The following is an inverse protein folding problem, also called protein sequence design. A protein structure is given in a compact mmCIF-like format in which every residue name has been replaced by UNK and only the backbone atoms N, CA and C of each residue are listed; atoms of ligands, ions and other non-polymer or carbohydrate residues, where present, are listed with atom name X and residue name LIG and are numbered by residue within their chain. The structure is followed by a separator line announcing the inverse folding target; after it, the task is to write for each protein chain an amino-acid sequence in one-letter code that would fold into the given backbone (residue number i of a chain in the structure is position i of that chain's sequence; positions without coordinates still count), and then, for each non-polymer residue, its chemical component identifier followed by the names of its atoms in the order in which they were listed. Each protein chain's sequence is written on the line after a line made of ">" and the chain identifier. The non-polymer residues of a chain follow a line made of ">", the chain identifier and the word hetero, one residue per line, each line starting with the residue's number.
data_IF_837719914814
#
_entry.id   IF_837719914814
#
_cell.length_a   1.000
_cell.length_b   1.000
_cell.length_c   1.000
_cell.angle_alpha   90.00
_cell.angle_beta   90.00
_cell.angle_gamma   90.00
#
_symmetry.space_group_name_H-M   'P 1'
#
loop_
_entity.id
_entity.type
_entity.pdbx_description
1 polymer ?
#
# COMPACT_ATOMS: atom_id res chain seq x y z
N UNK A 1 -20.93 -13.65 -6.62
CA UNK A 1 -19.88 -13.65 -7.46
C UNK A 1 -18.45 -13.03 -7.05
N UNK A 2 -17.37 -13.76 -6.90
CA UNK A 2 -15.91 -13.20 -6.28
C UNK A 2 -15.85 -12.23 -7.86
N UNK A 3 -15.31 -10.71 -7.68
CA UNK A 3 -15.07 -10.37 -9.18
C UNK A 3 -14.68 -10.73 -10.30
N UNK A 4 -15.00 -10.87 -11.58
CA UNK A 4 -14.54 -11.02 -12.95
C UNK A 4 -14.01 -10.24 -13.01
N UNK A 5 -12.22 -10.47 -12.84
CA UNK A 5 -11.00 -9.84 -12.96
C UNK A 5 -10.19 -10.35 -14.53
N UNK A 6 -9.79 -9.93 -14.96
CA UNK A 6 -9.14 -10.12 -15.75
C UNK A 6 -7.81 -10.28 -15.55
N UNK A 7 -6.92 -11.09 -15.91
CA UNK A 7 -5.21 -10.95 -15.61
C UNK A 7 -4.87 -9.15 -15.94
N UNK A 8 -4.12 -8.76 -14.67
CA UNK A 8 -3.82 -7.69 -14.87
C UNK A 8 -4.23 -6.38 -13.93
N UNK A 9 -6.01 -6.82 -14.01
CA UNK A 9 -6.59 -5.81 -13.34
C UNK A 9 -6.10 -5.83 -11.76
N UNK A 10 -6.09 -6.63 -10.89
CA UNK A 10 -6.10 -6.12 -9.72
C UNK A 10 -4.96 -5.44 -9.54
N UNK A 11 -3.33 -5.79 -10.26
CA UNK A 11 -2.11 -5.16 -9.95
C UNK A 11 -2.32 -3.68 -10.40
N UNK A 12 -3.05 -3.56 -11.75
CA UNK A 12 -3.23 -2.12 -12.02
C UNK A 12 -3.78 -1.13 -11.40
N UNK A 13 -4.76 -2.04 -10.32
CA UNK A 13 -5.68 -1.08 -9.53
C UNK A 13 -4.70 -0.84 -8.28
N UNK A 14 -4.17 -1.67 -7.58
CA UNK A 14 -2.96 -1.29 -6.30
C UNK A 14 -2.08 -0.70 -6.98
N UNK A 15 -1.63 -0.73 -8.05
CA UNK A 15 -0.68 0.68 -8.65
C UNK A 15 -0.92 1.72 -8.40
N UNK A 16 -2.28 2.30 -9.18
CA UNK A 16 -3.28 3.52 -9.31
C UNK A 16 -2.84 3.80 -7.92
N UNK A 17 -3.01 3.25 -6.72
CA UNK A 17 -2.63 4.01 -5.65
C UNK A 17 -1.38 4.29 -4.96
N UNK A 18 -0.23 3.94 -5.68
CA UNK A 18 1.11 4.05 -5.15
C UNK A 18 1.22 5.75 -5.05
N UNK A 19 1.88 5.70 -3.72
CA UNK A 19 1.94 7.16 -3.62
C UNK A 19 3.32 7.86 -4.78
N UNK A 20 3.70 8.65 -4.53
CA UNK A 20 4.73 9.38 -5.24
C UNK A 20 5.89 9.22 -4.07
N UNK A 21 6.87 8.11 -4.62
CA UNK A 21 8.71 8.14 -3.73
C UNK A 21 8.83 9.49 -3.27
N UNK A 22 9.14 10.53 -4.14
CA UNK A 22 10.15 11.49 -3.90
C UNK A 22 9.48 12.08 -2.63
N UNK A 23 7.76 11.89 -1.97
CA UNK A 23 7.36 12.90 -0.87
C UNK A 23 7.87 11.44 0.56
N UNK A 24 8.37 11.12 0.56
CA UNK A 24 8.76 9.72 1.19
C UNK A 24 9.29 9.58 1.99
N UNK A 25 10.45 10.63 2.89
CA UNK A 25 11.83 10.13 3.20
C UNK A 25 11.71 8.96 4.04
N UNK A 26 12.85 8.78 4.13
CA UNK A 26 12.93 7.21 5.03
C UNK A 26 12.78 7.43 6.68
N UNK A 27 11.82 6.74 7.43
CA UNK A 27 11.69 6.60 8.37
C UNK A 27 12.77 6.04 9.55
N UNK A 28 12.84 6.91 10.76
CA UNK A 28 14.18 6.74 11.15
C UNK A 28 14.11 5.82 11.97
N UNK A 29 12.50 5.67 12.72
CA UNK A 29 12.08 5.01 13.63
C UNK A 29 10.54 4.37 13.49
N UNK A 30 10.05 3.06 13.77
CA UNK A 30 9.11 2.61 13.76
C UNK A 30 7.84 3.32 14.12
N UNK A 31 8.15 4.61 14.98
CA UNK A 31 7.24 5.45 15.22
C UNK A 31 6.64 6.46 13.89
N UNK A 32 7.52 6.42 13.35
CA UNK A 32 7.61 7.74 12.11
C UNK A 32 6.63 6.36 10.83
N UNK A 33 6.80 5.48 11.16
CA UNK A 33 5.42 4.97 10.22
C UNK A 33 4.27 4.77 10.52
N UNK A 34 3.22 5.62 9.40
CA UNK A 34 1.92 5.35 9.89
C UNK A 34 1.51 4.27 9.88
N UNK A 35 -0.11 4.14 10.90
CA UNK A 35 -0.74 2.97 10.67
C UNK A 35 -1.38 3.02 9.24
N UNK A 36 -1.85 3.75 9.27
CA UNK A 36 -2.65 3.92 7.52
C UNK A 36 -2.48 5.26 6.86
N UNK A 37 -2.81 5.65 5.64
CA UNK A 37 -2.57 6.91 4.54
C UNK A 37 -3.61 7.14 3.94
N UNK A 38 -3.66 8.36 3.26
CA UNK A 38 -4.88 8.86 2.54
C UNK A 38 -4.60 7.74 1.17
N UNK A 39 -3.67 7.16 0.67
CA UNK A 39 -3.63 6.01 -0.51
C UNK A 39 -4.29 4.61 0.48
N UNK A 40 -3.97 4.58 1.15
CA UNK A 40 -4.48 3.14 1.43
C UNK A 40 -5.84 2.76 2.04
N UNK A 41 -6.27 4.51 2.51
CA UNK A 41 -7.77 4.61 2.64
C UNK A 41 -8.95 4.30 1.35
N UNK A 42 -7.65 5.24 0.63
CA UNK A 42 -8.44 4.83 -1.17
C UNK A 42 -8.76 3.87 -1.66
N UNK A 43 -7.56 3.03 -1.60
CA UNK A 43 -6.94 1.36 -1.73
C UNK A 43 -8.14 0.38 -1.48
N UNK A 44 -8.49 0.20 0.71
CA UNK A 44 -9.62 -0.03 0.56
C UNK A 44 -10.67 -0.11 0.20
N UNK A 45 -11.10 1.60 0.00
CA UNK A 45 -12.10 1.76 -0.37
C UNK A 45 -12.38 1.04 -2.09
N UNK A 46 -11.37 1.53 -2.95
CA UNK A 46 -11.45 0.54 -3.99
C UNK A 46 -11.71 -0.89 -4.41
N UNK A 47 -11.16 -1.51 -3.36
CA UNK A 47 -10.67 -2.77 -3.13
C UNK A 47 -12.22 -3.65 -2.92
N UNK A 48 -13.01 -2.82 -1.79
CA UNK A 48 -14.18 -3.26 -1.32
C UNK A 48 -15.23 -2.50 -2.33
N UNK A 49 -15.72 -1.70 -3.03
CA UNK A 49 -16.36 -1.41 -4.39
C UNK A 49 -15.95 -2.54 -5.11
N UNK A 50 -14.98 -3.62 -5.55
CA UNK A 50 -14.74 -4.56 -6.41
C UNK A 50 -15.20 -5.77 -5.83
N UNK A 51 -15.74 -6.12 -4.53
CA UNK A 51 -16.46 -6.79 -4.16
C UNK A 51 -15.33 -7.50 -2.71
N UNK A 52 -13.95 -6.97 -2.70
CA UNK A 52 -13.20 -8.04 -1.99
C UNK A 52 -13.32 -7.49 -0.25
N UNK A 53 -13.34 -8.25 0.51
CA UNK A 53 -13.71 -8.13 2.02
C UNK A 53 -12.96 -8.16 3.16
N UNK A 54 -12.48 -7.96 4.56
CA UNK A 54 -11.20 -8.00 5.38
C UNK A 54 -10.51 -6.95 4.77
N UNK A 55 -10.27 -5.87 4.04
CA UNK A 55 -9.36 -5.05 2.96
C UNK A 55 -9.68 -3.45 4.04
N UNK A 56 -9.26 -3.79 5.05
CA UNK A 56 -9.43 -1.96 5.48
C UNK A 56 -8.24 -1.27 5.68
N UNK A 57 -8.38 0.24 5.87
CA UNK A 57 -7.21 0.93 5.41
C UNK A 57 -5.84 0.51 6.20
N UNK A 58 -6.05 -0.09 7.21
CA UNK A 58 -4.14 -0.55 7.83
C UNK A 58 -4.15 -2.09 7.28
N UNK A 59 -5.14 -2.87 6.71
CA UNK A 59 -4.91 -4.35 5.93
C UNK A 59 -4.06 -3.49 4.28
N UNK A 60 -4.93 -2.48 3.66
CA UNK A 60 -4.30 -1.88 2.53
C UNK A 60 -3.09 -1.44 2.65
N UNK A 61 -2.99 -0.92 4.02
CA UNK A 61 -1.30 0.04 4.17
C UNK A 61 -0.46 -1.08 4.49
N UNK A 62 -0.53 -2.16 4.60
CA UNK A 62 0.86 -3.70 5.38
C UNK A 62 0.60 -4.03 3.89
N UNK A 63 -0.27 -4.08 2.77
CA UNK A 63 -0.38 -4.57 1.79
C UNK A 63 0.58 -3.89 0.76
N UNK A 64 0.62 -2.28 0.67
CA UNK A 64 1.07 -1.13 0.47
C UNK A 64 2.76 -1.60 0.44
N UNK A 65 3.11 -1.86 2.20
CA UNK A 65 4.56 -2.04 2.57
C UNK A 65 5.09 -3.20 1.86
N UNK A 66 3.99 -4.55 2.12
CA UNK A 66 4.20 -5.75 1.72
C UNK A 66 4.89 -5.87 0.27
N UNK A 67 3.96 -5.30 -0.55
CA UNK A 67 4.14 -5.06 -1.85
C UNK A 67 4.97 -4.45 -2.78
N UNK A 68 5.99 -3.35 -1.73
CA UNK A 68 6.92 -2.31 -2.20
C UNK A 68 5.99 -1.49 -3.16
N UNK A 69 4.61 -0.93 -2.88
CA UNK A 69 4.17 0.33 -2.87
C UNK A 69 4.54 1.57 -2.78
N UNK A 70 5.43 1.18 -1.46
CA UNK A 70 5.92 2.22 -0.23
C UNK A 70 7.01 1.64 -0.21
N UNK A 71 8.27 2.23 0.42
CA UNK A 71 9.59 1.96 0.94
C UNK A 71 9.73 2.01 2.75
N UNK A 72 8.92 1.61 3.26
CA UNK A 72 8.46 2.13 5.17
C UNK A 72 10.10 1.33 5.13
N UNK A 73 10.70 1.10 4.94
CA UNK A 73 12.10 0.38 6.16
C UNK A 73 12.92 1.17 6.33
N UNK A 74 13.54 1.08 7.63
CA UNK A 74 13.73 2.88 8.01
C UNK A 74 15.34 2.75 7.25
N UNK A 75 15.28 4.18 7.36
CA UNK A 75 16.81 4.44 7.08
C UNK A 75 18.28 3.50 7.71
N UNK A 76 18.40 3.15 8.61
CA UNK A 76 19.26 2.29 9.10
C UNK A 76 19.25 0.93 8.66
N UNK A 77 18.12 0.57 7.85
CA UNK A 77 17.70 -1.00 7.63
C UNK A 77 18.51 -1.79 6.66
N UNK A 78 19.28 -2.59 6.50
CA UNK A 78 19.91 -3.56 5.52
C UNK A 78 18.91 -3.43 4.37
N UNK A 79 17.85 -4.20 4.53
CA UNK A 79 17.14 -3.95 3.37
C UNK A 79 16.77 -2.80 2.44
N UNK A 80 17.05 -1.61 2.78
CA UNK A 80 16.35 -0.95 2.61
C UNK A 80 17.42 -0.23 1.13
N UNK A 81 15.85 -0.10 -0.31
CA UNK A 81 17.24 0.44 -1.52
C UNK A 81 17.70 2.04 -1.01
N UNK A 82 18.57 1.99 -1.95
CA UNK A 82 19.85 3.07 -1.82
C UNK A 82 18.61 4.18 -2.64
#
# INVERSE_FOLDING_TARGET
>A
MLAEWAPGDLDELIWSHAPDPAGRPAPKTLTDVPAVTPESTALSKALKKRGLRFVGPTTAYALMQACGLVDDHLAACVARRP
#
